data_IF_291369213607
#
_entry.id   IF_291369213607
#
_cell.length_a   1.000
_cell.length_b   1.000
_cell.length_c   1.000
_cell.angle_alpha   90.00
_cell.angle_beta   90.00
_cell.angle_gamma   90.00
#
_symmetry.space_group_name_H-M   'P 1'
#
loop_
_entity.id
_entity.type
_entity.pdbx_description
1 polymer ?
#
# COMPACT_ATOMS: atom_id res chain seq x y z
N UNK A 1 7.69 12.83 41.85
CA UNK A 1 6.19 13.46 41.11
C UNK A 1 6.54 13.98 40.29
N UNK A 2 6.58 15.79 40.05
CA UNK A 2 6.59 16.45 38.96
C UNK A 2 7.44 16.21 37.97
N UNK A 3 8.91 15.93 37.83
CA UNK A 3 9.96 15.48 36.96
C UNK A 3 9.56 14.09 36.34
N UNK A 4 8.70 12.89 37.37
CA UNK A 4 8.38 11.92 36.76
C UNK A 4 7.14 12.09 35.41
N UNK A 5 6.40 13.27 35.89
CA UNK A 5 5.32 13.64 35.33
C UNK A 5 6.03 13.61 33.51
N UNK A 6 6.83 14.89 33.80
CA UNK A 6 7.75 15.10 32.60
C UNK A 6 7.99 14.20 31.85
N UNK A 7 8.95 12.93 32.31
CA UNK A 7 9.43 12.17 31.82
C UNK A 7 8.79 10.75 31.45
N UNK A 8 7.35 11.09 32.04
CA UNK A 8 6.34 10.03 30.75
C UNK A 8 5.90 11.21 29.66
N UNK A 9 5.44 12.44 30.01
CA UNK A 9 5.08 13.17 29.05
C UNK A 9 6.45 13.16 27.53
N UNK A 10 7.48 12.91 28.03
CA UNK A 10 8.21 12.91 27.27
C UNK A 10 8.82 11.32 26.57
N UNK A 11 8.28 10.77 27.12
CA UNK A 11 8.63 9.27 26.76
C UNK A 11 6.96 9.08 25.98
N UNK A 12 5.77 9.91 26.28
CA UNK A 12 4.53 9.77 25.35
C UNK A 12 4.70 10.30 23.94
N UNK A 13 5.43 11.42 24.38
CA UNK A 13 5.88 12.41 22.81
C UNK A 13 6.90 11.76 21.87
N UNK A 14 7.82 10.81 22.74
CA UNK A 14 8.91 9.94 22.02
C UNK A 14 8.38 8.88 21.27
N UNK A 15 7.14 8.31 21.62
CA UNK A 15 6.16 7.55 21.18
C UNK A 15 5.52 8.12 19.74
N UNK A 16 5.42 9.06 19.33
CA UNK A 16 4.57 9.39 18.05
C UNK A 16 5.50 10.52 17.38
N UNK A 17 7.03 10.15 16.87
CA UNK A 17 8.02 10.76 15.85
C UNK A 17 7.59 9.39 14.88
N UNK A 18 6.40 9.58 14.01
CA UNK A 18 6.03 8.65 12.96
C UNK A 18 7.30 8.86 12.10
N UNK A 19 7.85 8.06 11.26
CA UNK A 19 9.05 8.56 10.56
C UNK A 19 8.67 9.47 8.95
N UNK A 20 9.35 10.49 8.75
CA UNK A 20 9.00 11.60 8.01
C UNK A 20 8.26 10.66 6.41
N UNK A 21 7.37 11.43 6.18
CA UNK A 21 6.27 11.12 5.15
C UNK A 21 5.45 10.04 5.25
N UNK A 22 5.08 9.50 6.61
CA UNK A 22 3.50 8.84 7.07
C UNK A 22 2.77 9.95 7.66
N UNK A 23 1.99 10.02 7.00
CA UNK A 23 0.68 9.94 7.73
C UNK A 23 -0.38 9.06 8.14
N UNK A 24 -1.03 9.69 9.45
CA UNK A 24 -2.09 8.53 9.72
C UNK A 24 -3.27 10.01 9.15
N UNK A 25 -4.47 9.45 8.86
CA UNK A 25 -5.65 9.22 8.08
C UNK A 25 -6.18 10.65 9.55
N UNK A 26 -7.03 11.33 9.39
CA UNK A 26 -7.66 11.77 10.51
C UNK A 26 -9.08 11.37 10.66
N UNK A 27 -9.61 10.88 11.89
CA UNK A 27 -10.88 10.45 12.13
C UNK A 27 -11.82 10.86 11.14
N UNK A 28 -12.09 9.96 10.52
CA UNK A 28 -13.56 10.19 9.27
C UNK A 28 -15.28 10.51 10.04
N UNK A 29 -15.36 12.11 9.96
CA UNK A 29 -17.00 12.22 10.33
C UNK A 29 -18.07 12.04 9.29
N UNK A 30 -18.91 11.27 10.11
CA UNK A 30 -19.71 10.64 9.66
C UNK A 30 -20.80 11.28 8.32
N UNK A 31 -21.13 12.87 9.09
CA UNK A 31 -22.38 13.78 9.38
C UNK A 31 -22.10 14.57 7.97
N UNK A 32 -20.96 14.33 7.31
CA UNK A 32 -20.26 15.25 6.16
C UNK A 32 -20.42 14.26 5.08
N UNK A 33 -20.71 13.17 5.00
CA UNK A 33 -20.62 11.96 3.51
C UNK A 33 -22.12 11.98 3.35
N UNK A 34 -22.28 12.58 2.27
CA UNK A 34 -23.35 12.41 1.30
C UNK A 34 -23.17 11.13 0.01
N UNK A 35 -23.59 10.07 0.37
CA UNK A 35 -23.32 8.91 -0.84
C UNK A 35 -24.10 9.38 -1.95
N UNK A 36 -23.68 8.66 -2.88
CA UNK A 36 -23.95 8.87 -4.30
C UNK A 36 -24.23 7.60 -4.60
N UNK A 37 -23.66 6.09 -4.43
CA UNK A 37 -23.47 5.02 -5.07
C UNK A 37 -24.76 3.99 -3.92
N UNK A 38 -24.60 3.34 -4.69
CA UNK A 38 -25.65 2.22 -3.65
C UNK A 38 -24.80 1.54 -2.12
N UNK A 39 -23.51 1.57 -2.84
CA UNK A 39 -22.23 1.15 -2.26
C UNK A 39 -22.58 1.75 -0.50
N UNK A 40 -22.19 3.00 -0.96
CA UNK A 40 -22.37 4.34 -0.13
C UNK A 40 -23.29 4.57 0.54
N UNK A 41 -24.98 4.28 0.38
CA UNK A 41 -26.08 4.11 0.96
C UNK A 41 -25.90 3.24 2.08
N UNK A 42 -25.72 1.82 1.79
CA UNK A 42 -25.89 0.59 2.01
C UNK A 42 -24.53 0.53 3.41
N UNK A 43 -23.61 1.29 3.08
CA UNK A 43 -22.67 1.13 4.29
C UNK A 43 -23.36 2.26 5.60
N UNK A 44 -23.51 3.52 4.85
CA UNK A 44 -24.22 4.48 6.02
C UNK A 44 -25.63 3.91 6.66
N UNK A 45 -26.13 3.06 6.10
CA UNK A 45 -27.27 2.51 6.58
C UNK A 45 -27.22 1.59 7.35
N UNK A 46 -26.13 1.17 7.73
CA UNK A 46 -25.11 0.02 8.39
C UNK A 46 -25.39 -1.00 8.60
N UNK A 47 -25.93 -1.47 7.07
CA UNK A 47 -25.84 -3.40 6.52
C UNK A 47 -24.68 -3.42 6.50
N UNK A 48 -23.29 -3.09 6.08
CA UNK A 48 -21.81 -3.34 5.67
C UNK A 48 -21.29 -3.11 6.47
N UNK A 49 -20.89 -3.13 7.46
CA UNK A 49 -19.74 -2.88 8.53
C UNK A 49 -18.15 -3.31 8.34
N UNK A 50 -18.22 -4.12 7.66
CA UNK A 50 -17.33 -5.08 7.33
C UNK A 50 -16.60 -4.82 5.42
N UNK A 51 -15.59 -3.70 5.73
CA UNK A 51 -14.43 -4.27 4.38
C UNK A 51 -14.23 -5.64 3.27
N UNK A 52 -14.20 -6.20 4.33
CA UNK A 52 -14.14 -7.86 3.97
C UNK A 52 -15.46 -8.27 2.94
N UNK A 53 -16.62 -7.59 3.35
CA UNK A 53 -17.81 -8.25 2.80
C UNK A 53 -18.11 -7.23 1.55
N UNK A 54 -17.48 -5.69 1.41
CA UNK A 54 -17.43 -5.37 0.41
C UNK A 54 -16.84 -5.76 -0.77
N UNK A 55 -15.42 -6.25 -0.30
CA UNK A 55 -14.46 -6.87 -1.61
C UNK A 55 -15.04 -8.33 -1.92
N UNK A 56 -15.72 -8.90 -0.92
CA UNK A 56 -16.04 -9.86 -1.67
C UNK A 56 -17.55 -9.76 -2.56
N UNK A 57 -18.59 -8.85 -2.65
CA UNK A 57 -19.45 -8.32 -2.69
C UNK A 57 -19.06 -8.35 -4.87
N UNK A 58 -17.36 -8.22 -4.85
CA UNK A 58 -17.04 -8.03 -6.43
C UNK A 58 -17.70 -6.84 -6.79
N UNK A 59 -18.36 -5.68 -5.72
CA UNK A 59 -18.71 -4.64 -6.40
C UNK A 59 -17.33 -3.38 -6.23
N UNK A 60 -17.41 -2.52 -7.22
CA UNK A 60 -16.32 -1.28 -7.80
C UNK A 60 -16.51 -0.50 -6.52
N UNK A 61 -15.54 -0.27 -5.46
CA UNK A 61 -15.33 0.99 -4.76
C UNK A 61 -15.25 2.52 -5.97
N UNK A 62 -16.02 3.13 -5.67
CA UNK A 62 -15.89 4.49 -6.33
C UNK A 62 -16.10 5.77 -5.67
N UNK A 63 -16.27 5.53 -3.75
CA UNK A 63 -16.09 6.43 -2.97
C UNK A 63 -14.98 6.46 -2.36
N UNK A 64 -14.31 7.16 -1.87
CA UNK A 64 -13.29 6.97 -1.19
C UNK A 64 -13.72 7.33 0.39
N UNK A 65 -14.77 7.76 0.52
CA UNK A 65 -15.58 8.12 2.10
C UNK A 65 -15.43 6.72 2.77
N UNK A 66 -15.87 5.87 1.73
CA UNK A 66 -16.26 3.83 2.11
C UNK A 66 -14.89 3.76 2.88
N UNK A 67 -13.96 3.93 1.98
CA UNK A 67 -12.63 3.35 2.70
C UNK A 67 -11.87 3.86 3.78
N UNK A 68 -12.23 5.58 4.05
CA UNK A 68 -12.26 6.13 5.31
C UNK A 68 -12.94 6.08 6.80
N UNK A 69 -14.16 5.14 6.20
CA UNK A 69 -14.79 5.14 7.49
C UNK A 69 -14.57 3.72 8.06
N UNK A 70 -14.52 2.64 6.78
CA UNK A 70 -14.27 1.46 7.00
C UNK A 70 -13.08 1.00 7.74
N UNK A 71 -12.09 1.62 7.32
CA UNK A 71 -10.98 1.57 8.07
C UNK A 71 -9.97 3.04 8.17
N UNK A 72 -10.15 3.10 9.45
CA UNK A 72 -9.98 4.98 10.70
C UNK A 72 -8.27 5.16 10.40
N UNK A 73 -7.86 3.47 10.55
CA UNK A 73 -6.34 3.25 10.94
C UNK A 73 -5.25 3.64 9.81
N UNK A 74 -6.03 3.95 8.62
CA UNK A 74 -5.06 3.84 6.95
C UNK A 74 -3.80 4.66 7.30
N UNK A 75 -3.05 4.44 6.90
CA UNK A 75 -1.48 4.87 6.74
C UNK A 75 -1.36 5.46 5.61
N UNK A 76 -1.00 6.69 5.30
CA UNK A 76 -0.28 6.82 3.51
C UNK A 76 0.58 7.07 3.58
N UNK A 77 1.97 6.76 2.62
CA UNK A 77 3.11 7.25 2.32
C UNK A 77 3.29 7.49 0.84
N UNK A 78 4.56 8.11 0.27
CA UNK A 78 4.08 8.31 -1.58
C UNK A 78 5.58 7.74 -1.22
N UNK A 79 5.43 7.29 -2.65
CA UNK A 79 6.71 6.24 -3.06
C UNK A 79 8.02 7.09 -3.90
N UNK A 80 8.94 6.98 -4.32
CA UNK A 80 10.12 7.43 -4.63
C UNK A 80 10.12 7.19 -6.39
N UNK A 81 9.56 7.81 -7.11
CA UNK A 81 9.32 7.45 -8.52
C UNK A 81 10.49 8.50 -9.38
N UNK A 82 10.12 9.19 -9.06
CA UNK A 82 10.90 10.40 -9.40
C UNK A 82 12.16 10.70 -9.59
N UNK A 83 13.49 11.14 -10.58
CA UNK A 83 14.72 11.55 -10.42
C UNK A 83 15.24 12.78 -10.83
N UNK A 84 15.66 13.82 -9.86
CA UNK A 84 16.49 14.72 -10.01
C UNK A 84 18.03 14.41 -10.39
N UNK A 85 18.59 15.78 -11.01
CA UNK A 85 20.05 15.68 -10.61
C UNK A 85 20.29 16.50 -9.03
N UNK A 86 21.54 15.77 -8.87
CA UNK A 86 22.61 15.79 -8.03
C UNK A 86 23.22 16.48 -8.04
N UNK A 87 24.26 16.86 -6.98
CA UNK A 87 25.47 17.76 -6.94
C UNK A 87 26.45 17.70 -8.38
N UNK A 88 26.42 16.50 -8.18
CA UNK A 88 27.82 15.76 -9.62
C UNK A 88 27.29 14.77 -10.52
N UNK A 89 26.31 15.34 -10.87
CA UNK A 89 25.09 14.61 -12.11
C UNK A 89 24.70 13.33 -11.56
N UNK A 90 25.26 12.63 -10.18
CA UNK A 90 24.14 11.90 -10.00
C UNK A 90 22.75 12.28 -9.68
N UNK A 91 21.96 11.11 -9.94
CA UNK A 91 20.45 11.16 -9.91
C UNK A 91 20.06 10.97 -8.46
N UNK A 92 19.16 12.05 -7.50
CA UNK A 92 19.03 11.70 -6.50
C UNK A 92 17.14 11.17 -6.85
N UNK A 93 16.95 10.47 -5.97
CA UNK A 93 15.59 10.34 -5.98
C UNK A 93 14.50 10.76 -5.39
N UNK A 94 13.24 11.09 -6.32
CA UNK A 94 12.68 11.97 -5.58
C UNK A 94 10.98 11.40 -5.70
N UNK A 95 9.84 12.35 -4.91
CA UNK A 95 8.65 11.31 -4.98
C UNK A 95 8.14 12.23 -6.08
N UNK A 96 8.32 12.88 -6.52
CA UNK A 96 7.61 13.88 -8.10
C UNK A 96 9.04 13.10 -9.44
N UNK A 97 7.95 12.38 -10.23
CA UNK A 97 8.42 12.55 -11.26
C UNK A 97 7.79 13.83 -12.34
N UNK A 98 8.61 14.38 -12.91
CA UNK A 98 8.48 15.23 -13.78
C UNK A 98 7.94 14.92 -15.26
N UNK A 99 6.90 15.18 -15.89
CA UNK A 99 7.06 15.23 -17.34
C UNK A 99 6.04 16.19 -17.80
N UNK A 100 7.12 16.36 -19.37
CA UNK A 100 6.99 17.71 -20.15
C UNK A 100 6.83 17.54 -21.47
N UNK A 101 5.15 17.93 -21.62
CA UNK A 101 4.87 17.93 -22.99
C UNK A 101 5.50 19.17 -24.20
N UNK A 102 6.60 19.38 -25.08
CA UNK A 102 6.78 20.18 -26.28
C UNK A 102 5.80 20.74 -26.53
N UNK A 103 5.23 22.03 -26.70
CA UNK A 103 4.22 22.95 -27.75
C UNK A 103 4.85 23.64 -28.30
N UNK A 104 4.42 24.50 -29.41
CA UNK A 104 4.75 25.46 -29.92
C UNK A 104 5.13 27.19 -28.91
N UNK A 105 3.77 26.83 -27.74
CA UNK A 105 4.17 27.91 -26.96
C UNK A 105 5.12 27.35 -25.40
N UNK A 106 6.26 26.91 -26.01
CA UNK A 106 6.87 26.66 -24.89
C UNK A 106 6.84 25.06 -24.35
N UNK A 107 7.14 24.64 -23.15
CA UNK A 107 7.08 23.46 -22.43
C UNK A 107 6.10 23.38 -21.41
N UNK A 108 5.27 22.98 -21.57
CA UNK A 108 4.09 22.59 -20.54
C UNK A 108 4.42 20.75 -19.52
N UNK A 109 5.26 22.31 -18.50
CA UNK A 109 5.53 20.41 -17.56
C UNK A 109 4.12 20.02 -16.49
N UNK A 110 4.32 18.43 -16.43
CA UNK A 110 3.41 17.78 -15.38
C UNK A 110 3.80 17.63 -14.13
N UNK A 111 3.40 17.04 -12.99
CA UNK A 111 4.22 16.55 -12.03
C UNK A 111 3.02 15.42 -11.81
N UNK A 112 3.93 14.22 -11.43
CA UNK A 112 3.19 12.45 -11.52
C UNK A 112 4.02 12.12 -10.43
N UNK A 113 3.08 11.10 -9.39
CA UNK A 113 3.20 10.64 -8.00
C UNK A 113 2.95 9.44 -7.72
N UNK A 114 3.07 8.28 -7.08
CA UNK A 114 2.26 7.36 -6.92
C UNK A 114 2.29 7.56 -5.32
N UNK A 115 0.97 7.39 -4.36
CA UNK A 115 0.80 7.20 -3.33
C UNK A 115 0.50 5.18 -3.12
N UNK A 116 0.84 5.00 -1.84
CA UNK A 116 1.04 3.75 -1.03
C UNK A 116 -0.05 4.29 -0.19
N UNK A 117 -1.14 2.89 0.21
CA UNK A 117 -2.04 3.44 1.02
C UNK A 117 -2.34 1.67 1.86
N UNK A 118 -2.52 1.84 2.70
CA UNK A 118 -2.50 0.34 3.70
C UNK A 118 -2.52 0.89 5.43
N UNK A 119 -2.84 -0.59 6.15
CA UNK A 119 -3.37 0.08 7.64
C UNK A 119 -1.98 -1.57 8.44
N UNK A 120 -1.06 -2.07 7.44
CA UNK A 120 -0.23 -2.86 8.17
C UNK A 120 -0.76 -4.45 8.62
N UNK A 121 -2.23 -4.19 8.03
CA UNK A 121 -2.56 -5.88 8.08
C UNK A 121 -3.50 -6.11 7.39
N UNK A 122 -2.65 -6.44 6.26
CA UNK A 122 -3.18 -6.91 5.23
C UNK A 122 -3.72 -6.44 3.90
N UNK A 123 -4.61 -5.37 4.38
CA UNK A 123 -4.94 -4.20 3.43
C UNK A 123 -3.91 -3.23 2.53
N UNK A 124 -4.00 -3.24 1.41
CA UNK A 124 -2.80 -2.28 0.67
C UNK A 124 -3.54 -1.85 -0.76
N UNK A 125 -3.62 -0.48 -0.64
CA UNK A 125 -3.95 0.20 -2.32
C UNK A 125 -2.28 1.15 -2.66
N UNK A 126 -2.82 1.04 -4.42
CA UNK A 126 -1.57 2.03 -4.76
C UNK A 126 -2.24 3.13 -6.09
N UNK A 127 -2.11 4.18 -5.93
CA UNK A 127 -2.89 5.14 -6.90
C UNK A 127 -1.95 5.85 -7.17
N UNK A 128 -2.22 5.87 -8.93
CA UNK A 128 -1.25 7.11 -9.17
C UNK A 128 -2.17 8.56 -9.59
N UNK A 129 -1.34 9.38 -9.11
CA UNK A 129 -1.71 10.99 -9.64
C UNK A 129 -1.04 11.56 -10.63
N UNK A 130 -1.43 12.49 -11.35
CA UNK A 130 -0.89 13.53 -12.37
C UNK A 130 -1.44 14.61 -12.25
N UNK A 131 -0.80 15.99 -12.69
CA UNK A 131 -1.33 17.17 -12.20
C UNK A 131 -0.19 18.27 -12.87
N UNK A 132 -0.85 19.14 -13.00
CA UNK A 132 -0.40 20.58 -13.19
C UNK A 132 1.10 20.91 -12.07
N UNK A 133 0.38 21.09 -11.35
CA UNK A 133 1.01 20.75 -9.77
C UNK A 133 0.73 19.80 -9.15
N UNK A 134 1.84 20.18 -7.76
CA UNK A 134 2.57 18.80 -7.06
C UNK A 134 1.13 18.73 -6.09
N UNK A 135 0.65 20.04 -5.57
CA UNK A 135 -0.49 19.18 -4.32
C UNK A 135 -1.49 18.30 -5.28
N UNK A 136 -2.30 18.81 -6.01
CA UNK A 136 -3.23 18.37 -6.71
C UNK A 136 -2.98 16.87 -7.14
N UNK A 137 -1.87 16.46 -7.78
CA UNK A 137 -1.14 15.13 -8.33
C UNK A 137 -0.99 14.23 -7.15
N UNK A 138 -0.61 14.94 -5.73
CA UNK A 138 -0.92 14.10 -4.71
C UNK A 138 -2.03 13.57 -3.88
N UNK A 139 -3.75 14.82 -4.22
CA UNK A 139 -4.61 14.18 -3.65
C UNK A 139 -5.42 13.18 -4.77
N UNK A 140 -5.12 13.88 -5.97
CA UNK A 140 -5.44 12.44 -6.99
C UNK A 140 -4.91 10.85 -6.51
N UNK A 141 -3.84 11.06 -6.63
CA UNK A 141 -2.87 9.87 -6.14
C UNK A 141 -3.54 9.03 -4.95
N UNK A 142 -3.72 9.77 -4.08
CA UNK A 142 -4.17 9.08 -2.48
C UNK A 142 -5.59 8.73 -2.91
N UNK A 143 -6.66 9.32 -3.51
CA UNK A 143 -7.79 9.00 -3.54
C UNK A 143 -7.65 7.73 -4.34
N UNK A 144 -7.02 7.90 -5.64
CA UNK A 144 -6.74 6.65 -6.53
C UNK A 144 -6.20 5.42 -5.56
N UNK A 145 -5.36 5.66 -4.64
CA UNK A 145 -5.26 4.18 -3.88
C UNK A 145 -5.98 4.06 -2.77
N UNK A 146 -6.72 4.63 -2.55
CA UNK A 146 -7.97 4.00 -1.91
C UNK A 146 -9.04 3.37 -2.43
N UNK A 147 -9.39 3.85 -4.06
CA UNK A 147 -10.02 3.07 -4.68
C UNK A 147 -9.64 1.43 -5.00
N UNK A 148 -8.39 1.43 -4.96
CA UNK A 148 -7.73 0.50 -5.40
C UNK A 148 -7.04 -0.05 -4.05
N UNK A 149 -7.96 -0.88 -3.40
CA UNK A 149 -7.82 -1.46 -2.02
C UNK A 149 -7.57 -2.74 -2.43
N UNK A 150 -6.55 -3.55 -2.24
CA UNK A 150 -7.07 -5.28 -2.38
C UNK A 150 -6.64 -5.45 -0.66
N UNK A 151 -7.55 -6.98 -0.10
CA UNK A 151 -6.98 -7.64 0.82
C UNK A 151 -5.95 -8.82 0.30
N UNK A 152 -4.68 -8.66 1.12
CA UNK A 152 -3.60 -9.24 0.91
C UNK A 152 -3.82 -10.53 1.52
N UNK A 153 -3.40 -11.82 1.10
CA UNK A 153 -3.61 -13.33 2.01
C UNK A 153 -2.08 -13.38 2.75
N UNK A 154 -1.86 -13.21 3.91
CA UNK A 154 -1.09 -13.93 4.55
C UNK A 154 -0.98 -15.12 4.88
N UNK A 155 -0.21 -16.14 5.07
CA UNK A 155 0.45 -16.90 5.85
C UNK A 155 1.99 -17.73 6.10
N UNK A 156 2.02 -18.56 6.72
CA UNK A 156 3.68 -19.66 6.18
C UNK A 156 3.63 -20.44 5.10
N UNK A 157 4.16 -19.81 4.06
CA UNK A 157 4.58 -21.12 3.19
C UNK A 157 5.42 -21.46 2.76
N UNK A 158 6.58 -21.19 3.83
CA UNK A 158 8.23 -21.67 3.56
C UNK A 158 8.47 -23.58 4.42
N UNK A 159 8.96 -24.18 3.51
CA UNK A 159 9.26 -24.97 3.94
C UNK A 159 10.31 -25.65 5.49
N UNK A 160 11.32 -24.00 5.56
CA UNK A 160 11.58 -24.01 6.49
C UNK A 160 11.14 -23.78 7.81
N UNK A 161 9.76 -23.41 7.55
CA UNK A 161 8.95 -22.83 8.88
C UNK A 161 7.52 -23.40 8.97
N UNK A 162 7.22 -24.44 9.91
CA UNK A 162 5.90 -24.71 10.20
C UNK A 162 5.16 -23.84 11.21
N UNK A 163 5.81 -22.75 12.06
CA UNK A 163 4.87 -22.02 12.95
C UNK A 163 3.17 -21.51 12.97
N UNK A 164 3.01 -21.77 11.81
CA UNK A 164 1.25 -21.00 11.69
C UNK A 164 0.98 -19.96 11.58
N UNK A 165 1.87 -18.84 12.15
CA UNK A 165 1.72 -17.77 11.76
C UNK A 165 1.66 -16.76 10.57
N UNK A 166 1.34 -15.97 10.37
CA UNK A 166 0.96 -15.03 9.37
C UNK A 166 2.09 -13.44 9.27
N UNK A 167 3.49 -14.22 9.05
CA UNK A 167 4.71 -13.40 8.89
C UNK A 167 5.14 -13.32 7.48
N UNK A 168 4.63 -14.26 6.35
CA UNK A 168 5.06 -14.17 5.23
C UNK A 168 3.73 -14.37 4.41
N UNK A 169 4.69 -15.05 3.09
CA UNK A 169 3.22 -15.61 1.56
C UNK A 169 3.04 -16.46 1.82
N UNK A 170 1.69 -16.92 1.47
CA UNK A 170 1.47 -18.89 1.95
C UNK A 170 1.86 -19.34 0.17
N UNK A 171 2.72 -19.14 -0.88
CA UNK A 171 2.75 -19.85 -1.76
C UNK A 171 3.70 -18.45 -2.45
N UNK A 172 4.47 -19.54 -3.77
CA UNK A 172 5.34 -18.26 -4.69
C UNK A 172 4.58 -17.73 -5.47
N UNK A 173 4.32 -16.83 -6.04
CA UNK A 173 3.36 -15.56 -6.85
C UNK A 173 4.69 -14.90 -7.77
N UNK A 174 4.30 -14.69 -8.91
CA UNK A 174 4.90 -13.41 -9.55
C UNK A 174 4.34 -12.82 -10.22
N UNK A 175 4.23 -11.30 -10.43
CA UNK A 175 3.61 -10.42 -10.57
C UNK A 175 4.52 -10.07 -12.02
N UNK A 176 3.41 -9.19 -12.98
CA UNK A 176 4.45 -8.74 -14.30
C UNK A 176 3.42 -7.65 -14.51
N UNK A 177 4.60 -6.45 -14.48
CA UNK A 177 3.88 -5.12 -15.57
C UNK A 177 5.26 -4.19 -15.75
N UNK A 178 4.65 -4.28 -17.35
CA UNK A 178 5.54 -3.84 -18.81
C UNK A 178 6.67 -5.16 -18.79
N UNK A 179 7.74 -4.34 -18.65
CA UNK A 179 8.78 -5.88 -18.64
C UNK A 179 9.87 -5.91 -17.54
N UNK A 180 8.82 -5.45 -16.37
CA UNK A 180 8.95 -6.14 -15.18
C UNK A 180 8.57 -7.21 -14.71
N UNK A 181 9.30 -8.14 -14.63
CA UNK A 181 8.90 -9.60 -14.06
C UNK A 181 9.32 -9.71 -12.22
N UNK A 182 8.55 -9.67 -11.25
CA UNK A 182 8.91 -9.64 -9.85
C UNK A 182 8.59 -11.22 -9.35
N UNK A 183 9.03 -11.53 -8.72
CA UNK A 183 8.47 -13.08 -8.12
C UNK A 183 9.01 -12.95 -6.56
N UNK A 184 7.78 -13.42 -5.65
CA UNK A 184 8.01 -13.32 -4.65
C UNK A 184 7.92 -14.73 -3.96
N UNK A 185 8.91 -15.14 -3.10
CA UNK A 185 9.09 -16.25 -2.92
C UNK A 185 8.41 -16.34 -1.10
N UNK A 186 8.18 -17.13 -0.63
CA UNK A 186 7.69 -17.73 1.22
C UNK A 186 8.99 -17.29 1.64
N UNK A 187 9.46 -17.34 2.88
CA UNK A 187 10.50 -16.99 3.71
C UNK A 187 10.26 -17.25 5.28
N UNK A 188 11.36 -17.78 5.85
CA UNK A 188 11.14 -18.57 7.05
C UNK A 188 10.97 -17.12 8.21
N UNK A 189 10.72 -17.12 9.40
CA UNK A 189 10.59 -16.25 10.29
C UNK A 189 12.19 -15.82 10.63
N UNK A 190 12.12 -14.18 10.63
CA UNK A 190 13.45 -13.90 10.80
C UNK A 190 14.13 -13.34 9.62
N UNK A 191 14.06 -13.72 8.42
CA UNK A 191 14.81 -13.61 7.33
C UNK A 191 14.33 -11.80 6.84
N UNK A 192 13.29 -11.47 7.44
CA UNK A 192 13.39 -10.04 6.97
C UNK A 192 12.94 -9.76 5.47
N UNK A 193 12.21 -8.49 5.25
CA UNK A 193 12.28 -8.14 3.76
C UNK A 193 13.10 -7.97 2.61
N UNK A 194 13.92 -9.03 2.37
CA UNK A 194 14.97 -8.92 1.31
C UNK A 194 14.29 -8.26 0.20
N UNK A 195 14.10 -7.62 -0.41
CA UNK A 195 13.19 -6.37 -1.40
C UNK A 195 13.81 -5.55 -1.79
N UNK A 196 13.75 -4.82 -2.77
CA UNK A 196 14.28 -3.28 -2.78
C UNK A 196 13.07 -2.56 -1.95
N UNK A 197 13.93 -1.30 -1.75
CA UNK A 197 13.76 -0.36 -0.39
C UNK A 197 11.83 -0.09 -1.18
N UNK A 198 11.50 0.38 -2.16
CA UNK A 198 9.92 0.61 -2.85
C UNK A 198 9.19 -0.42 -2.41
N UNK A 199 9.72 -1.62 -2.90
CA UNK A 199 8.50 -3.07 -2.52
C UNK A 199 8.57 -2.95 -1.10
N UNK A 200 10.13 -3.04 -0.66
CA UNK A 200 9.61 -3.14 1.06
C UNK A 200 8.50 -2.10 1.83
N UNK A 201 8.00 -1.21 1.34
CA UNK A 201 7.37 -0.21 1.93
C UNK A 201 6.28 -0.52 0.99
N UNK A 202 6.03 -1.08 0.49
CA UNK A 202 4.56 -2.06 -0.02
C UNK A 202 4.28 -3.41 0.67
N UNK A 203 4.90 -4.08 0.73
CA UNK A 203 5.12 -5.29 1.69
C UNK A 203 5.35 -5.22 3.22
N UNK A 204 5.31 -3.82 4.09
CA UNK A 204 5.33 -3.35 5.30
C UNK A 204 3.98 -2.93 5.12
N UNK A 205 3.42 -2.47 4.46
CA UNK A 205 1.53 -1.73 4.50
C UNK A 205 0.93 -3.00 4.42
N UNK A 206 1.51 -4.24 3.94
CA UNK A 206 0.86 -5.29 4.12
C UNK A 206 0.57 -6.44 4.50
N UNK A 207 1.79 -5.67 5.92
CA UNK A 207 1.69 -6.13 7.32
C UNK A 207 2.98 -7.82 6.91
N UNK A 208 3.55 -7.74 6.11
CA UNK A 208 4.65 -8.77 5.18
C UNK A 208 5.93 -8.53 5.98
N UNK A 209 6.05 -9.45 6.50
CA UNK A 209 7.26 -8.86 7.60
C UNK A 209 8.92 -10.14 7.12
N UNK A 210 8.57 -11.22 6.66
CA UNK A 210 9.70 -11.89 5.83
C UNK A 210 9.43 -12.20 4.29
N UNK A 211 10.26 -12.01 3.77
CA UNK A 211 10.26 -12.75 2.16
C UNK A 211 11.24 -12.12 1.07
N UNK A 212 11.35 -13.19 0.13
CA UNK A 212 12.29 -13.66 -0.69
C UNK A 212 11.73 -12.98 -1.89
N UNK A 213 12.58 -12.18 -2.16
CA UNK A 213 12.15 -11.38 -3.58
C UNK A 213 12.95 -11.87 -4.81
N UNK A 214 12.59 -12.41 -6.17
CA UNK A 214 13.50 -12.03 -7.63
C UNK A 214 12.84 -11.49 -8.71
N UNK A 215 13.80 -10.54 -8.87
CA UNK A 215 13.44 -8.90 -10.07
C UNK A 215 14.19 -9.43 -11.35
N UNK A 216 13.21 -9.48 -12.50
CA UNK A 216 14.33 -8.85 -13.21
C UNK A 216 14.79 -7.79 -13.51
N UNK A 217 15.97 -7.74 -14.47
CA UNK A 217 17.12 -6.41 -14.44
C UNK A 217 16.16 -5.50 -14.88
N UNK A 218 15.37 -4.74 -14.20
CA UNK A 218 14.83 -3.30 -14.76
C UNK A 218 14.99 -2.22 -13.96
N UNK A 219 15.28 -0.93 -14.61
CA UNK A 219 15.50 0.55 -14.20
C UNK A 219 14.43 1.08 -13.86
N UNK A 220 13.23 0.65 -14.40
CA UNK A 220 11.67 1.02 -14.04
C UNK A 220 10.78 1.20 -13.21
N UNK A 221 11.20 1.62 -11.62
CA UNK A 221 10.34 1.60 -10.40
C UNK A 221 9.17 1.47 -10.60
N UNK A 222 8.39 2.57 -11.20
CA UNK A 222 7.04 2.61 -11.35
C UNK A 222 6.43 1.11 -12.26
N UNK A 223 7.25 0.32 -13.12
CA UNK A 223 6.75 -0.75 -13.67
C UNK A 223 7.17 -1.85 -12.23
N UNK A 224 8.37 -1.89 -11.51
CA UNK A 224 8.21 -2.88 -10.81
C UNK A 224 7.76 -2.53 -9.24
N UNK A 225 7.24 -0.98 -8.88
CA UNK A 225 5.78 -1.23 -7.80
C UNK A 225 4.39 -1.69 -8.43
N UNK A 226 4.22 -2.09 -9.83
CA UNK A 226 3.26 -2.30 -10.16
C UNK A 226 2.98 -3.82 -10.42
N UNK A 227 4.39 -4.12 -10.98
CA UNK A 227 4.41 -5.80 -10.23
C UNK A 227 4.52 -5.97 -9.65
N UNK A 228 4.70 -5.39 -8.02
CA UNK A 228 4.53 -6.09 -6.94
C UNK A 228 3.28 -5.93 -6.24
N UNK A 229 1.89 -4.90 -6.72
CA UNK A 229 1.27 -4.65 -6.42
C UNK A 229 -0.12 -5.92 -7.01
N UNK A 230 0.67 -6.25 -8.53
CA UNK A 230 0.30 -7.46 -9.53
C UNK A 230 0.17 -8.54 -9.04
N UNK A 231 1.70 -9.21 -8.13
CA UNK A 231 1.86 -10.10 -7.51
C UNK A 231 0.94 -10.64 -6.10
N UNK A 232 0.79 -9.61 -5.26
CA UNK A 232 0.03 -9.18 -3.90
C UNK A 232 -1.43 -9.91 -4.52
N UNK A 233 -2.01 -9.16 -5.70
CA UNK A 233 -3.09 -9.27 -5.75
C UNK A 233 -3.52 -10.82 -6.57
N UNK A 234 -2.78 -11.31 -7.14
CA UNK A 234 -2.49 -12.72 -7.87
C UNK A 234 -2.50 -13.72 -6.67
N UNK A 235 -2.01 -13.31 -5.67
CA UNK A 235 -2.27 -14.01 -4.34
C UNK A 235 -3.51 -14.12 -3.85
N UNK A 236 -4.29 -13.40 -3.81
CA UNK A 236 -5.43 -12.97 -3.57
C UNK A 236 -6.36 -14.13 -4.39
N UNK A 237 -5.95 -14.43 -5.69
CA UNK A 237 -6.88 -15.33 -6.59
C UNK A 237 -7.13 -16.65 -6.39
N UNK A 238 -5.87 -17.33 -5.78
CA UNK A 238 -5.53 -18.29 -5.71
C UNK A 238 -6.57 -18.97 -4.63
N UNK A 239 -6.90 -20.02 -5.91
CA UNK A 239 -7.83 -20.49 -5.47
C UNK A 239 -7.31 -21.74 -4.05
N UNK A 240 -7.68 -21.77 -2.72
CA UNK A 240 -7.15 -22.81 -1.68
C UNK A 240 -8.06 -23.52 -1.56
N UNK A 241 -7.42 -25.21 -1.42
CA UNK A 241 -8.78 -26.13 -0.72
C UNK A 241 -8.78 -25.55 0.48
N UNK A 242 -10.40 -26.21 0.53
CA UNK A 242 -10.73 -25.91 1.83
C UNK A 242 -9.89 -26.14 2.98
N UNK A 243 -9.91 -27.73 3.04
CA UNK A 243 -8.76 -28.19 3.95
C UNK A 243 -7.62 -27.62 4.61
N UNK A 244 -6.90 -26.73 3.38
CA UNK A 244 -5.82 -26.01 3.86
C UNK A 244 -6.45 -24.40 4.41
N UNK A 245 -7.66 -24.09 3.91
CA UNK A 245 -7.94 -22.81 4.50
C UNK A 245 -8.54 -22.84 6.37
N UNK A 246 -8.74 -24.33 6.52
CA UNK A 246 -9.36 -24.66 7.61
C UNK A 246 -8.01 -24.99 8.85
N UNK A 247 -7.16 -25.56 7.90
CA UNK A 247 -5.66 -25.36 9.21
C UNK A 247 -5.22 -23.98 9.36
N UNK A 248 -5.40 -22.86 8.55
CA UNK A 248 -4.90 -21.57 8.64
C UNK A 248 -5.95 -20.47 9.62
N UNK A 249 -6.76 -21.07 9.69
CA UNK A 249 -8.28 -20.57 10.97
C UNK A 249 -8.18 -21.27 11.96
N UNK A 250 -7.39 -22.30 12.31
CA UNK A 250 -7.91 -23.34 13.42
C UNK A 250 -6.22 -23.40 13.84
N UNK A 251 -5.32 -22.96 14.07
CA UNK A 251 -4.21 -22.26 14.37
C UNK A 251 -3.76 -21.10 14.81
#
# INVERSE_FOLDING_TARGET
>A
MAKEQEIQKVQEKVLEEVPLGVQKTRGYNLDNWNPKTELGKRIKNGELNNIDEVLNSGKRILETEIVDYLLPDLQIELLLIGQSKGKFGGGKRSIWRQTQKKTSEGNKPKFATLALVGNKDGYVGIGFGKSKETMPAREKAIRNAKLNIIKVKRGCGSWECGCGKEHSIPFKVEGKSASVRLRLMPAPKGSNLKVEKECQKILNFAGIKDIYSKTSKSKTKMGLIKSCFDALRSLSQVKVRNSTMEKVQNE
#
